data_IF_555200605733
#
_entry.id   IF_555200605733
#
_cell.length_a   1.000
_cell.length_b   1.000
_cell.length_c   1.000
_cell.angle_alpha   90.00
_cell.angle_beta   90.00
_cell.angle_gamma   90.00
#
_symmetry.space_group_name_H-M   'P 1'
#
loop_
_entity.id
_entity.type
_entity.pdbx_description
1 polymer ?
#
# COMPACT_ATOMS: atom_id res chain seq x y z
N UNK A 1 -17.22 -8.13 -18.49
CA UNK A 1 -17.87 -9.47 -17.07
C UNK A 1 -16.64 -10.36 -17.24
N UNK A 2 -15.98 -10.74 -16.23
CA UNK A 2 -15.84 -10.10 -14.79
C UNK A 2 -14.42 -10.44 -14.25
N UNK A 3 -14.31 -9.09 -13.99
CA UNK A 3 -12.59 -8.46 -13.15
C UNK A 3 -12.56 -8.32 -12.14
N UNK A 4 -14.04 -7.97 -11.90
CA UNK A 4 -14.71 -7.87 -10.16
C UNK A 4 -15.08 -8.89 -9.44
N UNK A 5 -15.04 -10.04 -10.15
CA UNK A 5 -15.79 -11.32 -9.77
C UNK A 5 -14.90 -12.34 -9.02
N UNK A 6 -13.69 -11.98 -9.37
CA UNK A 6 -12.72 -12.66 -8.92
C UNK A 6 -12.16 -13.21 -7.69
N UNK A 7 -12.36 -11.97 -6.78
CA UNK A 7 -11.74 -12.07 -5.08
C UNK A 7 -13.07 -11.61 -4.32
N UNK A 8 -13.81 -10.85 -4.79
CA UNK A 8 -15.27 -10.94 -4.10
C UNK A 8 -16.45 -12.20 -3.16
N UNK A 9 -16.15 -13.08 -4.18
CA UNK A 9 -16.90 -14.68 -4.35
C UNK A 9 -15.89 -15.11 -3.81
N UNK A 10 -15.08 -14.74 -3.20
CA UNK A 10 -13.36 -15.76 -2.49
C UNK A 10 -14.00 -14.90 -1.30
N UNK A 11 -14.45 -15.67 0.13
CA UNK A 11 -14.39 -15.35 0.93
C UNK A 11 -13.06 -14.73 1.95
N UNK A 12 -13.22 -13.78 3.32
CA UNK A 12 -12.10 -13.55 3.51
C UNK A 12 -10.97 -14.39 3.50
N UNK A 13 -10.98 -15.14 4.01
CA UNK A 13 -10.05 -16.68 4.27
C UNK A 13 -9.25 -17.11 3.15
N UNK A 14 -9.55 -16.49 2.08
CA UNK A 14 -8.87 -16.48 0.49
C UNK A 14 -8.50 -15.15 -0.06
N UNK A 15 -9.38 -14.29 0.31
CA UNK A 15 -8.79 -12.87 0.59
C UNK A 15 -7.51 -12.51 0.81
N UNK A 16 -7.04 -13.01 2.51
CA UNK A 16 -6.28 -12.49 3.07
C UNK A 16 -4.76 -13.76 2.53
N UNK A 17 -4.72 -14.62 1.76
CA UNK A 17 -3.55 -15.20 1.19
C UNK A 17 -2.84 -13.97 -0.03
N UNK A 18 -4.29 -14.30 -0.73
CA UNK A 18 -3.85 -13.91 -2.16
C UNK A 18 -3.35 -11.88 -2.03
N UNK A 19 -3.74 -11.16 -0.76
CA UNK A 19 -3.67 -9.99 -0.48
C UNK A 19 -1.96 -9.60 -0.30
N UNK A 20 -1.93 -10.71 0.89
CA UNK A 20 -0.41 -10.78 1.00
C UNK A 20 0.47 -11.18 0.37
N UNK A 21 0.41 -11.98 -0.81
CA UNK A 21 1.00 -12.44 -1.74
C UNK A 21 1.11 -11.10 -2.97
N UNK A 22 -0.11 -10.54 -2.95
CA UNK A 22 0.19 -9.68 -3.78
C UNK A 22 1.14 -8.37 -3.13
N UNK A 23 0.53 -7.92 -2.24
CA UNK A 23 1.42 -7.01 -0.95
C UNK A 23 3.30 -7.51 -0.74
N UNK A 24 3.03 -8.82 -1.10
CA UNK A 24 4.36 -9.53 -0.61
C UNK A 24 5.78 -8.55 -2.04
N UNK A 25 4.99 -9.12 -3.78
CA UNK A 25 5.41 -9.19 -4.26
C UNK A 25 5.47 -6.93 -4.50
N UNK A 26 4.85 -6.69 -4.06
CA UNK A 26 5.20 -5.18 -4.96
C UNK A 26 5.58 -4.82 -3.63
N UNK A 27 5.68 -5.00 -2.47
CA UNK A 27 6.12 -4.27 -1.43
C UNK A 27 7.48 -4.52 -0.67
N UNK A 28 7.75 -5.96 -0.70
CA UNK A 28 9.23 -6.55 -0.15
C UNK A 28 10.39 -5.81 -1.38
N UNK A 29 9.99 -5.45 -3.02
CA UNK A 29 11.02 -4.56 -3.15
C UNK A 29 11.68 -3.27 -3.06
N UNK A 30 10.75 -3.23 -2.54
CA UNK A 30 10.69 -1.60 -1.66
C UNK A 30 11.31 -1.46 -0.44
N UNK A 31 11.98 -2.53 0.36
CA UNK A 31 12.38 -2.68 1.46
C UNK A 31 13.52 -3.38 1.36
N UNK A 32 14.24 -3.85 0.35
CA UNK A 32 15.39 -4.61 -0.16
C UNK A 32 16.56 -3.81 0.16
N UNK A 33 16.98 -2.89 0.00
CA UNK A 33 18.07 -1.55 0.16
C UNK A 33 17.92 -2.07 1.75
N UNK A 34 17.16 -1.55 2.49
CA UNK A 34 17.21 -1.40 4.05
C UNK A 34 17.06 -2.37 4.69
N UNK A 35 17.18 -3.81 4.17
CA UNK A 35 17.26 -5.40 4.64
C UNK A 35 18.24 -5.34 4.36
N UNK A 36 18.61 -5.01 2.84
CA UNK A 36 20.33 -5.68 2.78
C UNK A 36 21.39 -4.73 3.72
N UNK A 37 20.78 -3.39 4.04
CA UNK A 37 21.92 -2.63 4.84
C UNK A 37 21.59 -3.21 6.91
N UNK A 38 20.23 -3.74 6.76
CA UNK A 38 19.84 -4.21 8.27
C UNK A 38 20.86 -5.39 8.49
N UNK A 39 21.20 -6.38 7.13
CA UNK A 39 21.93 -7.93 7.02
C UNK A 39 23.20 -7.68 7.81
N UNK A 40 23.64 -5.90 7.06
CA UNK A 40 25.27 -5.68 7.13
C UNK A 40 25.61 -5.80 8.67
N UNK A 41 24.64 -5.12 9.19
CA UNK A 41 24.77 -4.90 10.82
C UNK A 41 24.36 -6.52 11.25
N UNK A 42 24.01 -7.43 10.98
CA UNK A 42 23.84 -8.34 11.90
C UNK A 42 25.28 -9.92 10.97
N UNK A 43 26.01 -9.83 12.27
CA UNK A 43 26.70 -10.77 12.37
C UNK A 43 26.55 -12.23 12.48
N UNK A 44 25.65 -13.05 13.09
CA UNK A 44 24.87 -13.97 13.03
C UNK A 44 23.04 -14.43 12.86
N UNK A 45 23.04 -15.70 12.84
CA UNK A 45 21.80 -15.84 12.08
C UNK A 45 20.97 -15.44 11.44
N UNK A 46 22.15 -15.02 10.31
CA UNK A 46 21.35 -14.03 9.05
C UNK A 46 20.36 -14.35 8.59
N UNK A 47 19.77 -15.57 8.12
CA UNK A 47 19.00 -15.96 7.53
C UNK A 47 17.46 -15.71 8.64
N UNK A 48 17.81 -16.63 9.92
CA UNK A 48 16.49 -16.22 10.56
C UNK A 48 16.11 -15.32 11.29
N UNK A 49 16.91 -13.94 10.88
CA UNK A 49 17.04 -12.62 11.38
C UNK A 49 15.91 -11.95 10.60
N UNK A 50 16.51 -12.19 9.29
CA UNK A 50 15.81 -11.43 8.22
C UNK A 50 14.55 -12.44 7.79
N UNK A 51 13.66 -13.62 8.36
CA UNK A 51 12.88 -14.37 7.78
C UNK A 51 11.97 -13.45 9.18
N UNK A 52 12.32 -13.24 10.35
CA UNK A 52 11.73 -12.90 11.51
C UNK A 52 11.24 -11.54 11.50
N UNK A 53 11.81 -10.80 10.26
CA UNK A 53 11.51 -8.99 10.04
C UNK A 53 11.28 -9.07 8.84
N UNK A 54 10.79 -9.87 8.22
CA UNK A 54 9.91 -10.02 6.73
C UNK A 54 8.70 -10.93 7.68
N UNK A 55 8.86 -11.85 8.08
CA UNK A 55 7.39 -12.63 8.97
C UNK A 55 6.22 -11.40 9.37
N UNK A 56 6.80 -10.51 10.49
CA UNK A 56 6.27 -9.21 11.17
C UNK A 56 5.93 -8.91 10.05
N UNK A 57 6.50 -8.48 8.95
CA UNK A 57 6.28 -7.41 8.21
C UNK A 57 5.10 -7.95 7.23
N UNK A 58 4.91 -8.79 6.84
CA UNK A 58 4.13 -9.70 5.78
C UNK A 58 2.73 -9.56 6.79
N UNK A 59 2.90 -10.23 8.05
CA UNK A 59 2.23 -10.40 8.89
C UNK A 59 1.18 -8.96 9.07
N UNK A 60 1.61 -7.84 8.92
CA UNK A 60 1.15 -6.36 9.64
C UNK A 60 0.13 -5.90 7.91
N UNK A 61 0.98 -6.53 6.86
CA UNK A 61 -0.16 -6.63 5.74
C UNK A 61 -1.04 -7.07 5.49
N UNK A 62 -0.84 -8.85 5.84
CA UNK A 62 -1.87 -9.64 6.10
C UNK A 62 -3.42 -8.59 6.81
N UNK A 63 -2.93 -8.58 7.96
CA UNK A 63 -3.75 -7.69 8.86
C UNK A 63 -4.63 -6.85 8.22
N UNK A 64 -3.71 -5.59 7.35
CA UNK A 64 -4.39 -4.92 6.98
C UNK A 64 -5.13 -5.02 5.38
N UNK A 65 -5.46 -6.51 5.18
CA UNK A 65 -6.39 -6.76 4.30
C UNK A 65 -7.49 -6.90 4.77
N UNK A 66 -7.63 -7.00 5.87
CA UNK A 66 -9.24 -6.95 6.73
C UNK A 66 -9.90 -5.59 6.66
N UNK A 67 -9.23 -4.89 6.85
CA UNK A 67 -10.42 -3.17 6.25
C UNK A 67 -10.47 -3.23 4.93
N UNK A 68 -8.96 -3.81 3.92
CA UNK A 68 -9.21 -3.53 2.57
C UNK A 68 -10.21 -4.36 1.97
N UNK A 69 -10.80 -5.22 2.59
CA UNK A 69 -11.60 -6.37 2.56
C UNK A 69 -12.90 -5.61 2.42
N UNK A 70 -12.87 -5.32 3.96
CA UNK A 70 -14.58 -4.20 3.98
C UNK A 70 -14.74 -3.46 3.55
N UNK A 71 -13.90 -2.46 2.76
CA UNK A 71 -13.84 -1.61 2.21
C UNK A 71 -14.49 -2.11 0.52
N UNK A 72 -13.82 -3.04 0.16
CA UNK A 72 -13.87 -3.42 -0.88
C UNK A 72 -15.21 -4.34 -1.30
N UNK A 73 -15.82 -4.89 -0.19
CA UNK A 73 -16.75 -5.54 -0.26
C UNK A 73 -18.19 -4.35 0.11
N UNK A 74 -17.84 -3.33 0.78
CA UNK A 74 -18.82 -2.45 1.05
C UNK A 74 -19.30 -1.35 -0.42
N UNK A 75 -18.16 -0.97 -1.10
CA UNK A 75 -18.02 -0.22 -2.07
C UNK A 75 -18.50 -1.59 -3.53
N UNK A 76 -18.66 -2.78 -3.46
CA UNK A 76 -19.47 -3.69 -4.17
C UNK A 76 -20.60 -3.40 -3.66
N UNK A 77 -21.30 -3.59 -2.76
CA UNK A 77 -22.14 -3.67 -2.17
C UNK A 77 -23.43 -2.45 -2.85
N UNK A 78 -22.38 -1.28 -2.91
CA UNK A 78 -22.99 0.09 -3.08
C UNK A 78 -22.92 0.36 -4.73
N UNK A 79 -21.96 0.30 -5.64
CA UNK A 79 -22.00 -0.03 -7.13
C UNK A 79 -22.50 -0.94 -7.73
N UNK A 80 -23.18 -1.94 -7.64
CA UNK A 80 -23.54 -2.82 -8.00
C UNK A 80 -24.93 -2.36 -9.40
N UNK A 81 -25.77 -1.91 -8.37
CA UNK A 81 -26.91 -1.06 -9.11
C UNK A 81 -27.10 -0.21 -9.39
N UNK A 82 -26.13 0.74 -9.18
CA UNK A 82 -26.57 2.29 -9.70
C UNK A 82 -24.84 3.02 -10.26
N UNK A 83 -24.78 3.52 -11.30
CA UNK A 83 -23.91 3.90 -12.18
C UNK A 83 -23.51 5.25 -11.58
N UNK A 84 -24.75 5.86 -11.07
CA UNK A 84 -24.12 7.43 -10.40
C UNK A 84 -23.43 7.11 -9.37
N UNK A 85 -24.03 6.34 -8.16
CA UNK A 85 -23.27 5.84 -7.10
C UNK A 85 -21.44 5.14 -7.13
N UNK A 86 -21.46 4.38 -8.16
CA UNK A 86 -20.35 4.05 -8.73
C UNK A 86 -19.23 5.41 -8.96
N UNK A 87 -19.81 6.31 -9.40
CA UNK A 87 -18.79 7.50 -9.97
C UNK A 87 -18.48 8.60 -8.77
N UNK A 88 -19.56 8.38 -7.71
CA UNK A 88 -19.18 9.22 -6.44
C UNK A 88 -17.98 8.59 -5.71
N UNK A 89 -18.60 7.27 -5.72
CA UNK A 89 -17.11 6.11 -4.99
C UNK A 89 -15.44 6.65 -5.67
N UNK A 90 -15.74 6.25 -6.84
CA UNK A 90 -14.61 6.81 -7.52
C UNK A 90 -13.67 8.19 -7.18
N UNK A 91 -14.88 8.92 -7.20
CA UNK A 91 -14.46 10.87 -7.22
C UNK A 91 -13.74 10.84 -5.73
N UNK A 92 -15.00 9.74 -4.90
CA UNK A 92 -14.56 10.08 -3.23
C UNK A 92 -13.28 9.18 -2.87
N UNK A 93 -12.61 8.04 -3.40
CA UNK A 93 -11.37 7.19 -3.74
C UNK A 93 -10.45 8.64 -4.34
N UNK A 94 -10.72 9.11 -5.08
CA UNK A 94 -9.40 9.75 -5.79
C UNK A 94 -9.18 11.15 -4.69
N UNK A 95 -10.49 11.68 -4.08
CA UNK A 95 -10.31 12.75 -3.31
C UNK A 95 -9.40 12.38 -2.27
N UNK A 96 -9.93 10.97 -1.40
CA UNK A 96 -9.04 10.90 -0.22
C UNK A 96 -7.51 10.10 -0.61
N UNK A 97 -7.40 9.82 -2.03
CA UNK A 97 -5.89 9.35 -2.22
C UNK A 97 -5.12 11.12 -2.05
N UNK A 98 -5.97 11.94 -3.18
CA UNK A 98 -5.11 13.71 -3.50
C UNK A 98 -5.16 14.10 -2.09
N UNK A 99 -6.13 14.14 -0.76
CA UNK A 99 -5.93 14.41 0.54
C UNK A 99 -4.56 14.10 1.26
N UNK A 100 -4.58 12.53 1.20
CA UNK A 100 -3.52 11.90 2.07
C UNK A 100 -2.36 12.13 1.23
N UNK A 101 -2.07 11.95 -0.04
CA UNK A 101 -0.68 12.27 -0.61
C UNK A 101 -0.51 13.47 -0.22
N UNK A 102 -0.95 14.74 -0.13
CA UNK A 102 -0.65 16.15 -0.09
C UNK A 102 -0.31 16.35 1.40
N UNK A 103 -0.61 15.39 2.14
CA UNK A 103 -0.85 15.46 4.12
C UNK A 103 0.39 15.40 4.42
N UNK A 104 0.91 16.35 5.17
CA UNK A 104 2.25 16.29 6.21
C UNK A 104 2.63 14.66 7.06
N UNK A 105 1.44 14.09 6.93
CA UNK A 105 1.47 12.68 7.97
C UNK A 105 1.98 11.69 6.71
N UNK A 106 1.72 12.55 5.79
CA UNK A 106 2.16 11.26 4.25
C UNK A 106 3.95 11.55 4.54
N UNK A 107 4.23 12.90 4.10
CA UNK A 107 5.72 13.32 4.23
C UNK A 107 6.63 12.78 5.25
N UNK A 108 5.90 12.51 6.87
CA UNK A 108 6.80 12.17 7.47
C UNK A 108 6.75 11.04 7.88
N UNK A 109 5.51 9.81 7.22
CA UNK A 109 5.69 8.53 6.96
C UNK A 109 6.64 8.22 6.22
N UNK A 110 6.78 8.73 5.23
CA UNK A 110 7.49 8.07 4.18
C UNK A 110 9.16 8.92 4.34
N UNK A 111 9.69 10.14 4.76
CA UNK A 111 10.62 9.97 5.52
C UNK A 111 11.17 8.94 6.30
N UNK A 112 10.48 8.32 7.24
CA UNK A 112 10.76 7.47 8.02
C UNK A 112 10.95 6.25 7.17
N UNK A 113 10.36 5.94 5.86
CA UNK A 113 10.35 4.74 5.06
C UNK A 113 11.61 4.92 4.75
N UNK A 114 11.80 5.80 4.11
CA UNK A 114 13.21 6.49 3.34
C UNK A 114 14.40 6.91 3.81
N UNK A 115 14.68 6.86 4.89
CA UNK A 115 16.27 6.75 5.80
C UNK A 115 16.64 5.40 6.23
N UNK A 116 17.48 5.27 5.59
CA UNK A 116 18.05 3.74 6.03
C UNK A 116 18.92 3.82 7.66
N UNK A 117 19.38 5.19 7.75
CA UNK A 117 20.58 5.07 8.75
C UNK A 117 19.72 5.43 9.80
N UNK A 118 18.49 6.04 9.86
CA UNK A 118 17.87 6.13 11.03
C UNK A 118 16.78 4.83 11.37
N UNK A 119 16.68 4.19 10.54
CA UNK A 119 16.24 2.80 10.93
C UNK A 119 17.40 2.08 11.04
N UNK A 120 18.42 2.16 10.98
CA UNK A 120 19.84 1.33 11.16
C UNK A 120 19.87 1.53 12.99
N UNK A 121 19.88 3.09 13.11
CA UNK A 121 19.84 3.09 14.92
C UNK A 121 18.79 2.97 15.40
N UNK A 122 17.56 3.21 15.08
CA UNK A 122 16.82 2.68 16.01
C UNK A 122 16.03 1.43 15.97
N UNK A 123 16.85 0.78 15.04
CA UNK A 123 16.42 -0.97 14.73
C UNK A 123 17.41 -1.61 15.72
N UNK A 124 18.56 -0.96 15.91
CA UNK A 124 19.60 -1.53 16.76
C UNK A 124 19.62 -0.85 17.95
N UNK A 125 18.75 -0.07 18.77
CA UNK A 125 18.60 0.10 20.07
C UNK A 125 17.40 -0.94 20.22
N UNK A 126 17.19 -1.78 19.72
CA UNK A 126 16.10 -3.21 20.41
C UNK A 126 16.78 -3.83 20.70
N UNK A 127 16.37 -4.49 21.94
CA UNK A 127 17.25 -5.40 22.87
C UNK A 127 16.08 -6.62 23.07
N UNK A 128 16.58 -7.57 23.19
CA UNK A 128 15.80 -9.09 23.37
C UNK A 128 15.64 -9.77 21.99
N UNK A 129 15.05 -11.11 22.05
CA UNK A 129 15.00 -12.01 20.95
C UNK A 129 13.37 -11.24 20.41
N UNK A 130 12.83 -10.81 20.97
CA UNK A 130 11.72 -10.19 19.91
C UNK A 130 12.27 -9.05 18.83
N UNK A 131 13.56 -8.79 19.07
CA UNK A 131 13.88 -7.18 18.20
C UNK A 131 13.99 -7.14 16.67
N UNK A 132 13.86 -7.99 15.83
CA UNK A 132 13.59 -8.21 14.40
C UNK A 132 12.25 -8.25 14.21
N UNK A 133 11.28 -8.61 15.43
CA UNK A 133 9.58 -8.68 14.82
C UNK A 133 9.57 -7.14 15.24
N UNK A 134 10.16 -6.86 15.97
CA UNK A 134 9.92 -4.88 16.87
C UNK A 134 10.39 -4.30 15.66
N UNK A 135 11.38 -4.25 14.85
CA UNK A 135 11.90 -3.90 14.16
C UNK A 135 10.86 -4.04 12.51
N UNK A 136 10.77 -5.06 12.06
CA UNK A 136 9.93 -5.60 10.92
C UNK A 136 8.74 -4.77 10.84
N UNK A 137 7.80 -5.14 12.06
CA UNK A 137 6.75 -4.23 12.25
C UNK A 137 6.38 -2.91 12.14
N UNK A 138 7.59 -2.42 12.89
CA UNK A 138 7.38 -0.78 12.80
C UNK A 138 7.46 -0.07 11.66
N UNK A 139 8.57 -1.01 10.67
CA UNK A 139 8.74 -0.73 9.34
C UNK A 139 7.26 -0.65 8.39
N UNK A 140 6.38 -2.04 8.58
CA UNK A 140 5.54 -1.81 8.11
C UNK A 140 4.77 -1.04 8.20
N UNK A 141 4.25 -0.53 9.37
CA UNK A 141 3.70 0.37 9.54
C UNK A 141 3.80 1.60 9.32
N UNK A 142 5.16 1.89 9.17
CA UNK A 142 5.43 3.45 8.14
C UNK A 142 5.46 2.92 6.64
N UNK A 143 5.56 2.04 6.33
CA UNK A 143 5.42 1.66 5.07
C UNK A 143 3.71 1.58 4.47
N UNK A 144 2.66 1.03 5.57
CA UNK A 144 1.32 0.82 5.27
C UNK A 144 0.93 2.65 5.69
N UNK A 145 1.53 2.89 6.48
CA UNK A 145 0.81 5.12 6.50
C UNK A 145 1.37 5.53 4.82
N UNK A 146 2.71 5.55 4.51
CA UNK A 146 2.99 6.36 3.67
C UNK A 146 2.15 5.65 2.16
N UNK A 147 1.87 4.17 2.23
CA UNK A 147 1.30 3.75 1.14
C UNK A 147 -0.48 3.42 0.86
N UNK A 148 -0.89 3.07 2.01
CA UNK A 148 -2.35 2.83 2.20
C UNK A 148 -3.15 3.76 1.10
N UNK A 149 -3.43 4.84 1.28
CA UNK A 149 -4.38 5.44 0.30
C UNK A 149 -4.19 5.00 -1.34
N UNK A 150 -3.02 5.04 -1.74
CA UNK A 150 -2.82 4.51 -2.99
C UNK A 150 -3.31 2.97 -3.09
N UNK A 151 -3.60 2.30 -1.90
CA UNK A 151 -4.22 1.22 -2.38
C UNK A 151 -5.56 1.31 -2.68
N UNK A 152 -6.11 2.10 -2.28
CA UNK A 152 -7.62 2.21 -2.52
C UNK A 152 -7.78 2.20 -4.14
N UNK A 153 -7.10 2.61 -5.19
CA UNK A 153 -7.17 2.37 -6.26
C UNK A 153 -7.30 1.12 -6.53
N UNK A 154 -6.81 0.08 -5.93
CA UNK A 154 -6.87 -1.65 -6.06
C UNK A 154 -8.08 -1.87 -5.89
N UNK A 155 -9.04 -1.03 -5.13
CA UNK A 155 -10.86 -1.24 -4.93
C UNK A 155 -11.66 -0.98 -6.12
N UNK A 156 -10.91 0.64 -6.82
CA UNK A 156 -11.58 0.54 -7.68
C UNK A 156 -11.71 0.10 -9.63
N UNK A 157 -10.14 -0.10 -9.44
CA UNK A 157 -9.81 -0.63 -10.62
C UNK A 157 -9.66 -2.11 -10.64
N UNK A 158 -10.04 -3.08 -9.96
CA UNK A 158 -10.00 -4.15 -9.90
C UNK A 158 -8.92 -5.04 -8.50
N UNK A 159 -8.87 -5.55 -7.86
CA UNK A 159 -7.62 -6.16 -7.10
C UNK A 159 -6.60 -7.26 -7.80
N UNK A 160 -7.15 -7.77 -8.80
CA UNK A 160 -6.81 -8.28 -9.86
C UNK A 160 -5.66 -7.87 -11.10
N UNK A 161 -5.94 -6.48 -11.04
CA UNK A 161 -5.51 -5.76 -12.48
C UNK A 161 -3.83 -5.48 -12.35
N UNK A 162 -3.11 -6.52 -13.08
CA UNK A 162 -1.74 -6.80 -12.66
C UNK A 162 -1.45 -5.46 -13.62
N UNK A 163 -1.83 -4.63 -14.47
CA UNK A 163 -1.37 -3.34 -15.22
C UNK A 163 -1.35 -2.49 -13.91
N UNK A 164 -2.07 -2.58 -12.70
CA UNK A 164 -2.64 -1.77 -11.62
C UNK A 164 -1.29 -1.79 -10.54
N UNK A 165 -0.99 -2.94 -10.42
CA UNK A 165 -0.06 -3.06 -9.32
C UNK A 165 0.90 -3.11 -9.78
N UNK A 166 1.50 -3.58 -11.15
CA UNK A 166 2.79 -3.02 -11.68
C UNK A 166 2.99 -1.50 -11.76
N UNK A 167 2.20 -0.57 -12.01
CA UNK A 167 2.05 1.15 -11.80
C UNK A 167 2.00 1.58 -10.58
N UNK A 168 1.34 0.92 -9.65
CA UNK A 168 1.09 1.08 -8.25
C UNK A 168 2.90 1.18 -7.11
N UNK A 169 3.07 0.04 -7.95
CA UNK A 169 4.51 -0.46 -7.04
C UNK A 169 5.21 0.53 -7.91
N UNK A 170 5.48 0.42 -8.84
CA UNK A 170 6.64 1.86 -9.31
C UNK A 170 6.50 3.13 -8.61
N UNK A 171 4.93 3.37 -8.84
CA UNK A 171 5.20 4.86 -7.96
C UNK A 171 5.54 4.85 -6.61
N UNK A 172 5.58 3.73 -5.78
CA UNK A 172 5.49 3.80 -4.53
C UNK A 172 7.09 3.78 -4.87
N UNK A 173 7.76 2.58 -5.67
CA UNK A 173 9.51 2.71 -5.59
C UNK A 173 9.83 4.27 -5.70
N UNK A 174 9.81 4.94 -6.71
CA UNK A 174 9.64 6.13 -7.33
C UNK A 174 9.70 7.20 -6.12
N UNK A 175 8.69 7.14 -5.33
CA UNK A 175 8.32 7.69 -3.83
C UNK A 175 9.47 7.26 -2.87
N UNK A 176 9.89 6.07 -3.07
CA UNK A 176 10.77 6.02 -1.65
C UNK A 176 12.28 5.51 -2.12
N UNK A 177 12.19 5.84 -3.27
CA UNK A 177 14.01 6.07 -4.24
C UNK A 177 14.26 7.18 -4.44
N UNK A 178 13.54 7.92 -5.02
CA UNK A 178 13.89 9.31 -5.40
C UNK A 178 14.03 10.28 -4.85
N UNK A 179 14.87 11.05 -4.92
CA UNK A 179 15.50 12.29 -4.14
C UNK A 179 14.07 13.29 -4.34
N UNK A 180 13.48 13.11 -5.29
CA UNK A 180 12.16 14.44 -5.09
C UNK A 180 10.97 13.41 -5.05
N UNK A 181 11.13 12.17 -4.51
CA UNK A 181 9.62 12.13 -3.93
C UNK A 181 8.62 12.68 -3.27
N UNK A 182 8.92 13.68 -2.22
CA UNK A 182 8.16 14.53 -1.93
C UNK A 182 7.18 15.10 -2.47
N UNK A 183 8.01 15.60 -3.78
CA UNK A 183 7.58 16.34 -4.86
C UNK A 183 6.41 15.50 -5.68
N UNK A 184 6.81 14.39 -6.35
CA UNK A 184 6.48 13.44 -6.86
C UNK A 184 5.00 13.00 -6.44
N UNK A 185 5.44 13.03 -4.75
CA UNK A 185 4.20 11.99 -4.12
C UNK A 185 2.61 13.88 -4.54
N UNK A 186 3.22 15.18 -4.15
CA UNK A 186 2.75 16.16 -3.82
C UNK A 186 1.68 16.23 -5.61
N UNK A 187 2.81 15.78 -6.93
CA UNK A 187 2.05 16.22 -8.30
C UNK A 187 0.75 14.86 -8.52
N UNK A 188 1.27 13.77 -7.85
CA UNK A 188 0.17 12.30 -7.62
C UNK A 188 -1.11 13.51 -6.90
N UNK A 189 -0.70 13.71 -5.79
CA UNK A 189 -1.98 14.12 -4.93
C UNK A 189 -2.47 14.91 -5.81
N UNK A 190 -1.82 15.84 -6.55
CA UNK A 190 -2.83 17.00 -7.05
C UNK A 190 -3.10 16.32 -8.30
N UNK A 191 -3.09 15.25 -9.52
CA UNK A 191 -3.29 14.78 -10.39
C UNK A 191 -4.49 13.86 -9.83
N UNK A 192 -4.86 13.31 -8.80
CA UNK A 192 -5.97 12.31 -7.93
C UNK A 192 -7.11 13.38 -7.46
N UNK A 193 -6.63 15.20 -7.14
CA UNK A 193 -7.32 15.71 -6.89
C UNK A 193 -8.26 16.17 -8.41
N UNK A 194 -7.84 16.17 -9.20
CA UNK A 194 -7.57 16.59 -10.82
C UNK A 194 -9.10 15.34 -11.00
N UNK A 195 -8.19 14.03 -11.13
CA UNK A 195 -9.22 13.12 -11.27
C UNK A 195 -10.50 13.04 -10.46
N UNK A 196 -10.66 13.70 -8.89
CA UNK A 196 -11.99 13.14 -8.19
C UNK A 196 -12.65 13.72 -8.83
N UNK A 197 -12.69 15.56 -9.00
CA UNK A 197 -13.10 15.99 -10.08
C UNK A 197 -13.86 15.83 -11.50
N UNK A 198 -13.01 15.26 -12.05
CA UNK A 198 -13.09 14.85 -13.85
C UNK A 198 -14.02 13.53 -13.37
N UNK A 199 -13.62 13.02 -12.56
CA UNK A 199 -14.74 11.37 -12.28
C UNK A 199 -16.13 11.83 -12.47
N UNK A 200 -16.79 12.97 -11.69
CA UNK A 200 -18.10 13.06 -12.08
C UNK A 200 -18.40 13.43 -13.02
N UNK A 201 -17.97 13.96 -14.40
CA UNK A 201 -18.17 14.47 -15.31
C UNK A 201 -17.56 13.31 -16.05
N UNK A 202 -16.52 12.30 -16.28
CA UNK A 202 -16.17 11.58 -17.65
C UNK A 202 -16.43 10.30 -16.89
N UNK A 203 -17.72 9.40 -17.40
CA UNK A 203 -17.95 8.22 -17.36
C UNK A 203 -17.01 6.98 -17.08
N UNK A 204 -15.89 7.13 -18.17
CA UNK A 204 -14.69 6.29 -18.74
C UNK A 204 -13.81 5.94 -17.44
N UNK A 205 -14.05 7.06 -16.17
CA UNK A 205 -13.08 6.72 -15.00
C UNK A 205 -13.70 5.82 -14.17
N UNK A 206 -15.28 5.59 -13.78
CA UNK A 206 -15.98 4.40 -12.93
C UNK A 206 -15.67 3.00 -14.17
N UNK A 207 -15.34 2.99 -14.63
CA UNK A 207 -15.47 1.59 -15.60
C UNK A 207 -14.90 0.04 -14.75
N UNK A 208 -14.04 0.60 -14.40
CA UNK A 208 -13.62 -0.11 -12.86
C UNK A 208 -14.57 -0.45 -11.95
N UNK A 209 -15.53 -0.17 -11.88
CA UNK A 209 -16.42 -0.24 -10.99
C UNK A 209 -17.91 -0.88 -11.32
N UNK A 210 -17.72 -1.01 -13.19
CA UNK A 210 -19.24 -1.43 -13.68
C UNK A 210 -18.60 -2.64 -14.55
#
# INVERSE_FOLDING_TARGET
MSAMGGTMSLGLFVFIPVWTLMMAAMMLPSVAPVAVLYERSIARNRIARLTAFSAAYLLVWALASVPAFAIAALVSSLAVDYPLTARFIAAGVFLVIGLYQLSPLKDRCLQHCRSPLSLLLHYSSFQGPMRDLRAGTRHALYCLGCCWALMLVLVVAGIMNLLVMVVLAAVILVEKYWSRGEAFSRALGAAALVLAVAAIWVPGLSQGLS
#
